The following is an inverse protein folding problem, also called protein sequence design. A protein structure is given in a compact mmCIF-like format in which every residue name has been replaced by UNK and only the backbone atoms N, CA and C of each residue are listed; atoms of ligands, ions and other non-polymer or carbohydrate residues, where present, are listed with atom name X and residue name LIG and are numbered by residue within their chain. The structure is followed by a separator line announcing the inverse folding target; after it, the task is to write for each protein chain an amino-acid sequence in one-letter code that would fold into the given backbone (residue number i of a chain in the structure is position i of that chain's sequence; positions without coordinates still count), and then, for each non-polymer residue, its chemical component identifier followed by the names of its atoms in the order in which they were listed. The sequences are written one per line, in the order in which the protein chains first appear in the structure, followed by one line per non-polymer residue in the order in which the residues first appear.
data_IF_450441766782
#
_entry.id   IF_450441766782
#
_cell.length_a   1.000
_cell.length_b   1.000
_cell.length_c   1.000
_cell.angle_alpha   90.00
_cell.angle_beta   90.00
_cell.angle_gamma   90.00
#
_symmetry.space_group_name_H-M   'P 1'
#
loop_
_entity.id
_entity.type
_entity.pdbx_description
1 polymer ?
#
# COMPACT_ATOMS: atom_id res chain seq x y z
N UNK A 1 -17.31 10.95 3.56
CA UNK A 1 -16.77 11.08 2.21
C UNK A 1 -15.88 10.05 1.82
N UNK A 2 -15.94 8.85 1.20
CA UNK A 2 -14.72 8.09 0.71
C UNK A 2 -14.28 9.03 -0.62
N UNK A 3 -13.16 8.73 -0.87
CA UNK A 3 -12.38 8.86 -2.23
C UNK A 3 -12.83 8.43 -3.56
N UNK A 4 -12.98 8.66 -4.13
CA UNK A 4 -13.83 7.84 -5.32
C UNK A 4 -12.70 6.93 -6.09
N UNK A 5 -13.17 5.80 -7.49
CA UNK A 5 -12.31 5.40 -7.60
C UNK A 5 -11.26 5.84 -8.38
N UNK A 6 -9.75 5.76 -8.35
CA UNK A 6 -8.63 5.99 -9.41
C UNK A 6 -8.78 5.23 -10.84
N UNK A 7 -8.84 6.09 -11.81
CA UNK A 7 -8.21 5.51 -13.18
C UNK A 7 -6.91 5.65 -13.44
N UNK A 8 -6.22 4.34 -14.04
CA UNK A 8 -5.36 3.76 -14.27
C UNK A 8 -4.82 5.18 -15.41
N UNK A 9 -3.70 5.49 -15.14
CA UNK A 9 -2.61 6.05 -16.38
C UNK A 9 -2.02 5.30 -17.45
N UNK A 10 -1.16 6.13 -18.29
CA UNK A 10 -0.63 5.10 -19.01
C UNK A 10 0.40 4.02 -18.12
N UNK A 11 0.76 3.06 -19.12
CA UNK A 11 1.90 1.54 -18.69
C UNK A 11 3.40 2.42 -18.29
N UNK A 12 3.18 3.27 -18.47
CA UNK A 12 4.65 4.05 -18.33
C UNK A 12 4.81 4.26 -16.95
N UNK A 13 3.58 4.85 -16.19
CA UNK A 13 3.52 5.39 -14.58
C UNK A 13 4.38 4.31 -14.02
N UNK A 14 5.45 5.14 -13.09
CA UNK A 14 6.13 4.57 -12.11
C UNK A 14 5.51 4.33 -10.93
N UNK A 15 5.80 3.24 -9.96
CA UNK A 15 5.29 3.41 -8.63
C UNK A 15 6.38 3.97 -7.86
N UNK A 16 5.65 5.38 -6.86
CA UNK A 16 6.44 5.37 -6.38
C UNK A 16 6.61 5.69 -4.79
N UNK A 17 4.75 5.34 -4.60
CA UNK A 17 4.99 4.83 -2.95
C UNK A 17 3.85 4.27 -3.01
N UNK A 18 4.26 3.33 -1.90
CA UNK A 18 3.37 1.60 -1.02
C UNK A 18 2.91 2.42 -0.03
N UNK A 19 1.68 2.86 -0.09
CA UNK A 19 0.86 2.79 1.05
C UNK A 19 0.30 1.45 2.10
N UNK A 20 1.28 1.09 2.90
CA UNK A 20 0.63 -0.50 3.32
C UNK A 20 0.16 -0.64 4.29
N UNK A 21 -0.51 0.46 5.17
CA UNK A 21 -1.76 1.12 5.93
C UNK A 21 -2.56 -0.16 6.62
N UNK A 22 -3.21 -0.44 7.18
CA UNK A 22 -4.44 -1.59 7.52
C UNK A 22 -5.94 -0.67 6.81
N UNK A 23 -6.66 -1.43 6.67
CA UNK A 23 -8.22 -0.85 6.29
C UNK A 23 -8.66 0.23 7.72
N UNK A 24 -9.13 1.03 7.71
CA UNK A 24 -9.63 2.24 8.06
C UNK A 24 -8.33 2.98 9.83
N UNK A 25 -7.60 2.61 9.00
CA UNK A 25 -6.05 3.95 9.45
C UNK A 25 -6.10 5.54 8.51
N UNK A 26 -7.17 5.66 7.98
CA UNK A 26 -7.14 7.04 6.99
C UNK A 26 -6.46 6.55 5.42
N UNK A 27 -6.58 5.22 4.86
CA UNK A 27 -6.34 4.65 4.28
C UNK A 27 -6.33 5.98 2.79
N UNK A 28 -7.95 6.01 3.06
CA UNK A 28 -8.51 6.90 1.66
C UNK A 28 -8.27 8.72 1.66
N UNK A 29 -8.18 8.98 2.75
CA UNK A 29 -7.73 10.44 2.80
C UNK A 29 -6.07 10.45 2.35
N UNK A 30 -5.28 9.27 3.07
CA UNK A 30 -4.12 9.05 2.41
C UNK A 30 -3.87 8.98 0.86
N UNK A 31 -4.56 8.00 -0.05
CA UNK A 31 -4.65 7.95 -0.96
C UNK A 31 -5.42 9.10 -1.76
N UNK A 32 -6.07 9.99 -1.44
CA UNK A 32 -6.60 11.48 -2.10
C UNK A 32 -5.30 12.56 -1.97
N UNK A 33 -4.58 12.21 -1.11
CA UNK A 33 -3.08 12.90 -0.61
C UNK A 33 -2.30 13.10 -1.53
N UNK A 34 -1.99 11.39 -2.09
CA UNK A 34 -0.92 11.12 -2.67
C UNK A 34 -1.19 11.95 -4.51
N UNK A 35 -2.75 11.55 -4.73
CA UNK A 35 -2.84 11.86 -5.87
C UNK A 35 -2.53 13.18 -6.16
N UNK A 36 -2.81 14.15 -5.07
CA UNK A 36 -2.84 15.81 -5.42
C UNK A 36 -0.81 16.07 -5.38
N UNK A 37 -0.29 15.24 -4.47
CA UNK A 37 1.28 15.37 -4.57
C UNK A 37 2.24 15.17 -5.62
N UNK A 38 1.69 13.39 -5.91
CA UNK A 38 2.82 12.98 -6.88
C UNK A 38 1.61 13.28 -8.31
N UNK A 39 0.77 13.99 -8.47
CA UNK A 39 0.02 14.46 -9.72
C UNK A 39 -0.40 12.80 -10.54
N UNK A 40 -0.60 11.92 -10.14
CA UNK A 40 -1.07 11.20 -10.73
C UNK A 40 -2.39 9.65 -9.91
N UNK A 41 -2.66 8.94 -10.47
CA UNK A 41 -3.70 8.02 -9.84
C UNK A 41 -3.14 7.18 -8.83
N UNK A 42 -4.26 7.09 -7.70
CA UNK A 42 -3.73 6.05 -6.54
C UNK A 42 -4.36 5.10 -6.07
N UNK A 43 -4.33 4.22 -5.83
CA UNK A 43 -4.77 2.77 -6.35
C UNK A 43 -5.32 2.53 -4.84
N UNK A 44 -6.80 2.59 -4.78
CA UNK A 44 -7.51 2.43 -2.87
C UNK A 44 -7.94 1.20 -3.51
N UNK A 45 -7.74 0.21 -2.56
CA UNK A 45 -8.33 -1.05 -3.03
C UNK A 45 -9.90 -1.18 -2.66
N UNK A 46 -10.32 -0.15 -1.58
CA UNK A 46 -11.97 0.27 -0.79
C UNK A 46 -12.57 1.26 -2.20
N UNK A 47 -11.77 1.85 -2.85
CA UNK A 47 -12.26 2.69 -4.23
C UNK A 47 -12.26 1.68 -5.62
N UNK A 48 -11.53 1.16 -5.54
CA UNK A 48 -10.99 0.24 -6.91
C UNK A 48 -11.81 -0.65 -7.00
N UNK A 49 -11.61 -1.74 -5.83
CA UNK A 49 -12.56 -2.68 -5.85
C UNK A 49 -13.42 -2.67 -6.74
N UNK A 50 -14.63 -1.81 -5.98
CA UNK A 50 -16.23 -1.71 -5.87
C UNK A 50 -16.29 -1.32 -7.31
N UNK A 51 -15.60 -0.30 -7.93
CA UNK A 51 -15.59 0.35 -9.25
C UNK A 51 -14.64 -0.38 -10.50
N UNK A 52 -14.02 -1.61 -9.82
CA UNK A 52 -13.62 -1.81 -11.30
C UNK A 52 -14.23 -2.95 -12.18
N UNK A 53 -13.55 -2.98 -13.25
CA UNK A 53 -14.27 -3.91 -14.50
C UNK A 53 -14.40 -5.31 -13.46
N UNK A 54 -15.33 -6.26 -13.76
CA UNK A 54 -15.54 -7.60 -13.44
C UNK A 54 -14.08 -8.39 -13.70
N UNK A 55 -13.47 -8.43 -14.98
CA UNK A 55 -12.18 -8.97 -15.07
C UNK A 55 -11.44 -8.35 -13.74
N UNK A 56 -11.12 -7.09 -12.82
CA UNK A 56 -10.18 -6.78 -12.19
C UNK A 56 -10.65 -7.64 -11.07
N UNK A 57 -11.43 -7.60 -10.63
CA UNK A 57 -12.17 -8.32 -9.40
C UNK A 57 -11.86 -9.74 -9.77
N UNK A 58 -12.08 -10.75 -10.53
CA UNK A 58 -11.64 -11.70 -11.30
C UNK A 58 -10.19 -12.00 -11.28
N UNK A 59 -9.26 -10.97 -11.48
CA UNK A 59 -7.98 -11.31 -11.47
C UNK A 59 -7.74 -11.11 -9.70
N UNK A 60 -8.46 -10.45 -9.02
CA UNK A 60 -8.10 -10.10 -7.64
C UNK A 60 -7.88 -11.09 -6.78
N UNK A 61 -9.46 -12.43 -7.39
CA UNK A 61 -9.86 -13.54 -6.92
C UNK A 61 -8.83 -14.78 -6.82
N UNK A 62 -8.61 -14.30 -8.43
CA UNK A 62 -7.21 -15.58 -8.70
C UNK A 62 -6.19 -15.25 -8.18
N UNK A 63 -5.53 -14.04 -7.41
CA UNK A 63 -4.32 -13.36 -6.82
C UNK A 63 -4.76 -14.10 -5.66
N UNK A 64 -5.78 -13.73 -5.00
CA UNK A 64 -6.46 -14.73 -3.34
C UNK A 64 -6.18 -16.17 -3.62
N UNK A 65 -7.09 -16.62 -4.20
CA UNK A 65 -6.80 -17.99 -4.27
C UNK A 65 -5.78 -18.35 -4.66
N UNK A 66 -4.58 -18.26 -4.97
CA UNK A 66 -3.14 -18.72 -5.24
C UNK A 66 -2.74 -18.56 -3.86
N UNK A 67 -2.96 -17.38 -2.85
CA UNK A 67 -2.42 -16.78 -1.73
C UNK A 67 -3.20 -17.73 -0.76
N UNK A 68 -4.43 -18.44 -0.65
CA UNK A 68 -4.74 -19.40 -0.11
C UNK A 68 -4.54 -20.56 -0.35
N UNK A 69 -4.11 -21.00 -1.49
CA UNK A 69 -3.43 -22.06 -1.81
C UNK A 69 -1.81 -22.47 -0.86
N UNK A 70 -1.22 -20.90 -0.92
CA UNK A 70 0.24 -21.34 -0.91
C UNK A 70 0.26 -21.38 1.11
N UNK A 71 -0.89 -20.77 1.13
CA UNK A 71 -0.98 -20.89 3.43
C UNK A 71 -1.41 -21.83 3.55
N UNK A 72 -2.49 -22.86 2.69
CA UNK A 72 -2.95 -24.10 3.34
C UNK A 72 -2.24 -25.11 2.73
N UNK A 73 -1.74 -25.15 1.81
CA UNK A 73 -1.37 -26.28 1.24
C UNK A 73 -0.32 -26.01 0.19
N UNK A 74 0.95 -25.45 0.64
CA UNK A 74 2.06 -25.06 -0.13
C UNK A 74 2.67 -25.97 -1.16
N UNK A 75 2.37 -27.21 -1.16
CA UNK A 75 2.79 -28.50 -2.09
C UNK A 75 1.68 -28.25 -3.52
N UNK A 76 0.77 -27.61 -3.40
CA UNK A 76 -0.12 -27.99 -4.41
C UNK A 76 0.50 -26.66 -5.21
N UNK A 77 0.97 -25.78 -5.49
CA UNK A 77 1.45 -24.70 -5.79
C UNK A 77 2.71 -24.78 -6.48
N UNK A 78 2.38 -24.95 -7.93
CA UNK A 78 3.87 -24.60 -9.00
C UNK A 78 4.61 -23.47 -9.05
N UNK A 79 5.68 -23.33 -9.33
CA UNK A 79 6.75 -22.47 -9.69
C UNK A 79 6.01 -21.47 -10.60
N UNK A 80 4.76 -22.04 -11.64
CA UNK A 80 4.23 -21.27 -12.74
C UNK A 80 3.21 -20.56 -11.74
N UNK A 81 2.58 -21.06 -10.94
CA UNK A 81 1.30 -20.28 -10.15
C UNK A 81 1.37 -19.10 -9.87
N UNK A 82 3.12 -19.23 -8.89
CA UNK A 82 3.95 -17.85 -8.27
C UNK A 82 4.06 -16.90 -8.98
N UNK A 83 4.92 -17.18 -10.18
CA UNK A 83 4.92 -15.91 -11.01
C UNK A 83 3.72 -15.69 -11.72
N UNK A 84 3.21 -16.24 -12.01
CA UNK A 84 1.60 -16.05 -12.71
C UNK A 84 0.73 -14.91 -11.28
N UNK A 85 0.99 -15.08 -10.24
CA UNK A 85 0.45 -14.05 -9.41
C UNK A 85 1.35 -12.83 -9.11
N UNK A 86 2.73 -13.34 -9.38
CA UNK A 86 3.33 -11.69 -9.49
C UNK A 86 3.05 -11.29 -10.19
N UNK A 87 2.77 -11.46 -11.53
CA UNK A 87 2.58 -11.05 -13.10
C UNK A 87 0.95 -10.44 -13.03
N UNK A 88 0.09 -10.99 -12.17
CA UNK A 88 -1.56 -10.42 -11.87
C UNK A 88 -1.01 -9.00 -10.68
N UNK A 89 -0.24 -9.24 -10.22
CA UNK A 89 -0.63 -7.78 -9.17
C UNK A 89 0.67 -7.36 -10.06
N UNK A 90 1.27 -7.08 -10.56
CA UNK A 90 1.89 -6.10 -11.59
C UNK A 90 0.73 -5.70 -12.19
N UNK A 91 0.43 -6.28 -12.98
CA UNK A 91 -0.79 -6.04 -14.19
C UNK A 91 -2.13 -5.25 -13.22
N UNK A 92 -2.32 -5.63 -11.90
CA UNK A 92 -2.91 -4.90 -11.24
C UNK A 92 -2.70 -3.14 -10.74
N UNK A 93 -2.15 -3.06 -10.49
CA UNK A 93 -1.14 -2.24 -10.63
C UNK A 93 -0.50 -1.05 -11.44
N UNK A 94 -0.40 -1.79 -12.36
CA UNK A 94 -0.50 -0.53 -13.79
C UNK A 94 -0.71 0.58 -14.27
N UNK A 95 0.30 1.48 -14.23
CA UNK A 95 -0.47 2.62 -14.72
C UNK A 95 -0.71 3.96 -13.28
N UNK A 96 -0.35 2.80 -11.95
CA UNK A 96 -0.63 3.85 -10.74
C UNK A 96 0.74 4.05 -9.96
N UNK A 97 0.45 5.64 -10.00
CA UNK A 97 1.91 6.26 -8.79
C UNK A 97 2.29 5.58 -7.18
N UNK A 98 0.76 5.35 -6.58
CA UNK A 98 1.11 4.80 -5.40
C UNK A 98 -0.24 3.60 -5.14
N UNK A 99 -0.55 3.10 -3.86
CA UNK A 99 -1.28 1.93 -3.45
C UNK A 99 -1.51 2.53 -2.26
N UNK A 100 -2.82 2.09 -1.55
CA UNK A 100 -3.46 2.31 -0.47
C UNK A 100 -3.96 1.18 -0.39
N UNK A 101 -4.31 0.68 1.23
CA UNK A 101 -5.29 0.02 1.60
C UNK A 101 -5.51 -1.62 1.00
N UNK A 102 -5.89 -2.35 1.27
CA UNK A 102 -6.08 -3.85 1.28
C UNK A 102 -7.17 -3.81 -0.30
N UNK A 103 -6.52 -4.52 -1.25
CA UNK A 103 -5.99 -6.26 -1.23
C UNK A 103 -4.42 -5.86 -1.02
N UNK A 104 -4.01 -4.93 -1.41
CA UNK A 104 -2.40 -4.33 -2.04
C UNK A 104 -1.20 -4.18 -0.70
N UNK A 105 -1.82 -3.88 0.85
CA UNK A 105 -1.03 -4.00 2.08
C UNK A 105 -0.97 -5.58 2.34
N UNK A 106 -1.70 -6.26 2.10
CA UNK A 106 -1.32 -7.90 2.38
C UNK A 106 -0.19 -8.66 1.68
N UNK A 107 0.11 -7.80 0.37
CA UNK A 107 0.74 -8.24 -0.49
C UNK A 107 2.48 -7.49 -0.10
N UNK A 108 2.64 -7.20 0.88
CA UNK A 108 3.55 -6.00 1.38
C UNK A 108 4.87 -6.55 0.95
N UNK A 109 5.90 -7.94 0.84
CA UNK A 109 6.86 -8.24 1.02
C UNK A 109 7.03 -8.74 -1.09
N UNK A 110 5.92 -8.71 -1.83
CA UNK A 110 6.16 -8.81 -3.31
C UNK A 110 5.94 -7.47 -3.53
N UNK A 111 5.43 -6.30 -2.99
CA UNK A 111 5.52 -5.01 -3.95
C UNK A 111 6.91 -4.31 -2.86
N UNK A 112 7.69 -5.29 -2.59
CA UNK A 112 8.63 -4.62 -1.84
C UNK A 112 10.11 -4.92 -2.99
N UNK A 113 9.76 -6.48 -3.21
CA UNK A 113 10.69 -7.03 -4.28
C UNK A 113 10.21 -6.36 -5.50
N UNK A 114 9.29 -6.10 -5.81
CA UNK A 114 8.74 -5.46 -7.39
C UNK A 114 8.94 -4.01 -7.60
N UNK A 115 9.24 -3.70 -6.45
CA UNK A 115 8.72 -1.81 -6.80
C UNK A 115 10.20 -1.30 -5.46
N UNK A 116 11.46 -1.90 -5.43
CA UNK A 116 12.39 -1.40 -4.53
C UNK A 116 12.56 -0.01 -4.57
N UNK A 117 12.16 0.97 -5.59
CA UNK A 117 12.97 2.64 -5.44
C UNK A 117 11.32 2.91 -4.80
N UNK A 118 10.37 2.33 -4.56
CA UNK A 118 9.01 2.73 -3.67
C UNK A 118 9.28 3.17 -2.51
N UNK A 119 8.96 4.12 -1.78
CA UNK A 119 8.66 4.93 -0.48
C UNK A 119 7.75 4.29 0.18
N UNK A 120 7.92 3.48 1.60
CA UNK A 120 6.78 2.82 1.86
C UNK A 120 6.23 3.42 3.04
N UNK A 121 4.60 4.03 3.42
CA UNK A 121 4.08 4.16 4.15
C UNK A 121 3.39 3.58 4.69
N UNK A 122 3.21 3.57 6.16
CA UNK A 122 2.33 2.76 7.05
C UNK A 122 1.36 3.17 7.93
N UNK A 123 0.08 4.35 7.17
CA UNK A 123 -0.95 4.78 8.09
C UNK A 123 -1.19 3.61 9.51
N UNK A 124 -1.07 3.93 10.83
CA UNK A 124 -1.59 3.42 11.66
C UNK A 124 -2.35 4.22 12.71
N UNK A 125 -3.38 3.41 13.45
CA UNK A 125 -4.30 4.61 14.46
C UNK A 125 -4.04 3.65 15.94
N UNK A 126 -4.18 4.49 16.63
CA UNK A 126 -4.54 3.65 18.03
C UNK A 126 -6.01 2.75 18.34
N UNK A 127 -5.61 1.80 18.29
CA UNK A 127 -6.80 0.72 18.68
C UNK A 127 -7.35 1.13 20.17
N UNK A 128 -8.56 0.99 20.28
CA UNK A 128 -9.24 1.31 21.82
C UNK A 128 -8.66 0.16 23.12
N UNK A 129 -7.92 -0.65 22.76
CA UNK A 129 -7.44 -1.66 23.61
C UNK A 129 -6.11 -1.67 24.14
N UNK A 130 -5.26 -0.33 23.67
CA UNK A 130 -4.13 -0.02 23.37
C UNK A 130 -3.17 -0.38 22.89
N UNK A 131 -3.37 -1.32 21.55
CA UNK A 131 -2.68 -1.58 20.43
C UNK A 131 -2.24 -0.69 19.12
N UNK A 132 -2.01 -0.74 18.34
CA UNK A 132 -1.62 -0.03 16.80
C UNK A 132 -1.87 -0.86 15.88
N UNK A 133 -3.41 -0.59 15.13
CA UNK A 133 -3.41 -1.23 13.78
C UNK A 133 -2.62 -0.84 12.70
N UNK A 134 -2.03 -2.14 12.58
CA UNK A 134 -0.67 -2.33 11.67
C UNK A 134 -0.67 -3.67 11.21
N UNK A 135 -0.40 -3.79 9.35
CA UNK A 135 -0.09 -5.29 9.03
C UNK A 135 0.98 -6.11 9.75
N UNK A 136 0.46 -7.21 9.65
CA UNK A 136 1.15 -8.65 10.52
C UNK A 136 2.96 -8.09 10.23
N UNK A 137 2.78 -8.04 8.79
CA UNK A 137 4.36 -7.87 8.72
C UNK A 137 4.90 -6.64 9.48
N UNK A 138 4.80 -5.67 9.41
CA UNK A 138 5.01 -4.32 10.23
C UNK A 138 4.77 -4.16 11.93
N UNK A 139 3.89 -5.20 12.56
CA UNK A 139 3.98 -5.37 13.70
C UNK A 139 5.33 -6.16 14.67
N UNK A 140 5.71 -6.83 13.91
CA UNK A 140 6.90 -7.19 13.99
C UNK A 140 8.33 -6.67 13.62
N UNK A 141 8.19 -5.33 12.87
CA UNK A 141 8.94 -4.39 12.43
C UNK A 141 9.37 -3.27 13.62
N UNK A 142 8.59 -2.93 14.01
CA UNK A 142 8.48 -1.63 15.17
C UNK A 142 9.25 -2.36 16.85
N UNK A 143 9.55 -3.35 16.33
CA UNK A 143 10.54 -4.38 17.86
C UNK A 143 12.27 -4.07 16.79
N UNK A 144 12.61 -3.58 15.59
CA UNK A 144 13.52 -3.46 14.88
C UNK A 144 14.00 -1.86 15.14
N UNK A 145 15.62 -1.46 15.26
CA UNK A 145 15.80 0.34 15.47
C UNK A 145 16.14 0.94 13.71
N UNK A 146 15.28 0.14 12.76
CA UNK A 146 15.39 0.51 11.49
C UNK A 146 14.24 1.55 11.01
N UNK A 147 13.51 1.73 12.28
CA UNK A 147 12.61 3.37 11.82
C UNK A 147 12.93 4.12 12.00
N UNK A 148 12.85 4.74 10.98
CA UNK A 148 13.38 6.35 10.56
C UNK A 148 12.92 7.44 11.17
N UNK A 149 11.52 7.07 10.93
CA UNK A 149 10.52 8.15 12.27
C UNK A 149 9.35 7.65 12.44
N UNK A 150 8.73 7.60 14.10
CA UNK A 150 7.65 7.37 14.05
C UNK A 150 6.93 8.71 14.59
N UNK A 151 5.38 9.13 13.71
CA UNK A 151 4.56 9.68 13.67
C UNK A 151 3.17 9.85 14.51
N UNK A 152 2.36 10.65 15.30
CA UNK A 152 1.26 10.31 15.51
C UNK A 152 0.88 9.80 14.74
N UNK A 153 0.04 8.43 13.65
CA UNK A 153 -0.79 7.87 12.89
C UNK A 153 -0.08 7.89 11.47
N UNK A 154 1.81 7.61 11.81
CA UNK A 154 2.15 7.40 10.33
C UNK A 154 3.56 6.81 10.52
N UNK A 155 4.09 5.46 9.88
CA UNK A 155 5.40 4.89 9.97
C UNK A 155 5.71 5.10 8.48
N UNK A 156 6.63 6.04 8.44
CA UNK A 156 8.01 5.99 6.87
C UNK A 156 8.74 5.04 7.17
N UNK A 157 8.87 4.32 6.07
CA UNK A 157 10.27 3.72 6.04
C UNK A 157 10.96 3.97 4.59
N UNK A 158 11.92 4.09 4.69
CA UNK A 158 13.24 4.48 3.33
C UNK A 158 13.99 2.85 2.91
N UNK A 159 13.50 2.30 1.75
CA UNK A 159 14.34 1.32 1.31
C UNK A 159 15.88 2.15 0.76
N UNK A 160 16.08 3.66 0.64
CA UNK A 160 17.52 4.43 0.35
C UNK A 160 17.84 4.86 1.01
N UNK A 161 19.20 5.22 1.53
CA UNK A 161 19.65 5.78 2.72
C UNK A 161 19.66 7.44 1.87
N UNK A 162 19.11 8.14 2.77
CA UNK A 162 19.55 9.59 2.33
C UNK A 162 18.64 10.04 3.26
N UNK A 163 18.79 11.06 4.45
CA UNK A 163 18.40 11.53 5.82
C UNK A 163 17.31 12.66 5.13
N UNK A 164 18.24 13.28 4.32
CA UNK A 164 17.39 14.76 3.42
C UNK A 164 16.44 15.02 3.32
N UNK A 165 15.83 13.82 2.61
CA UNK A 165 14.51 13.88 1.70
C UNK A 165 13.09 14.33 2.84
N UNK A 166 13.48 13.34 4.12
CA UNK A 166 11.67 12.68 5.14
C UNK A 166 11.88 14.28 6.17
N UNK A 167 12.59 15.14 6.35
CA UNK A 167 12.32 16.51 6.81
C UNK A 167 10.96 17.37 5.74
N UNK A 168 11.42 17.45 4.31
CA UNK A 168 10.13 17.91 3.77
C UNK A 168 8.59 17.36 3.47
N UNK A 169 8.98 15.36 3.68
CA UNK A 169 7.77 14.62 3.73
C UNK A 169 6.99 15.54 5.09
N UNK A 170 8.03 14.85 5.78
CA UNK A 170 7.26 15.85 7.79
C UNK A 170 6.60 16.60 7.67
N UNK A 171 7.13 17.93 7.06
CA UNK A 171 6.74 19.26 6.92
C UNK A 171 5.60 18.96 6.33
N UNK A 172 5.26 18.43 4.99
CA UNK A 172 4.12 18.38 3.99
C UNK A 172 3.00 17.91 4.98
N UNK A 173 2.96 16.87 5.58
CA UNK A 173 2.17 15.99 5.77
C UNK A 173 1.37 17.14 6.90
N UNK A 174 2.48 17.83 7.54
CA UNK A 174 1.42 19.09 8.78
C UNK A 174 1.16 20.03 8.05
N UNK A 175 1.24 20.55 7.13
CA UNK A 175 0.87 21.53 6.06
C UNK A 175 -0.40 21.60 5.00
N UNK A 176 -0.47 19.95 5.25
CA UNK A 176 -2.30 19.69 4.58
C UNK A 176 -3.14 19.38 5.31
N UNK A 177 -3.27 18.68 6.37
CA UNK A 177 -4.16 17.98 7.03
C UNK A 177 -4.33 19.24 7.80
N UNK A 178 -4.86 20.74 8.22
CA UNK A 178 -5.32 20.97 9.05
C UNK A 178 -5.91 20.33 10.38
N UNK A 179 -5.69 20.73 11.45
CA UNK A 179 -6.19 19.75 12.57
C UNK A 179 -7.49 19.87 12.38
N UNK A 180 -8.69 19.22 11.87
CA UNK A 180 -10.38 19.05 12.42
C UNK A 180 -10.08 18.36 13.72
N UNK A 181 -10.79 19.81 14.70
CA UNK A 181 -11.12 19.68 15.66
C UNK A 181 -12.43 19.12 15.92
#
# INVERSE_FOLDING_TARGET
MGQGPSKPGPPTTQMQVLGLGVSRTGTASFSGALEILLQGPSYHGGANLLAGSDIHMLRWNEILRISYKMRHNPASVSTAERVYQKFLIVKQLEGFVAVADAPCNMYAEILMDLYPDAKIIVTTRDEENGGRALPRLFKNLIRRPTLTCSFSGFLVYDTGQSMLTLTAMAVMVNFIIPTMN
#
